data_IF_496272421795
#
_entry.id   IF_496272421795
#
_cell.length_a   1.000
_cell.length_b   1.000
_cell.length_c   1.000
_cell.angle_alpha   90.00
_cell.angle_beta   90.00
_cell.angle_gamma   90.00
#
_symmetry.space_group_name_H-M   'P 1'
#
loop_
_entity.id
_entity.type
_entity.pdbx_description
1 polymer ?
#
# COMPACT_ATOMS: atom_id res chain seq x y z
N UNK A 1 11.30 45.28 48.07
CA UNK A 1 11.87 45.13 47.03
C UNK A 1 11.33 44.08 45.95
N UNK A 2 11.27 44.55 44.67
CA UNK A 2 9.83 44.17 43.50
C UNK A 2 10.92 43.55 42.90
N UNK A 3 10.89 42.51 42.59
CA UNK A 3 11.32 41.66 41.77
C UNK A 3 10.83 41.54 40.24
N UNK A 4 11.33 41.98 39.14
CA UNK A 4 10.95 42.36 37.70
C UNK A 4 11.44 40.88 37.33
N UNK A 5 10.50 40.08 36.53
CA UNK A 5 10.51 39.12 35.99
C UNK A 5 10.44 39.72 34.33
N UNK A 6 11.57 39.28 33.78
CA UNK A 6 11.97 39.50 32.33
C UNK A 6 11.67 38.65 31.64
N UNK A 7 10.76 38.33 30.82
CA UNK A 7 10.38 37.48 29.99
C UNK A 7 11.12 37.57 28.48
N UNK A 8 11.68 36.67 28.15
CA UNK A 8 12.49 36.17 27.30
C UNK A 8 11.64 35.71 26.11
N UNK A 9 11.41 36.48 25.37
CA UNK A 9 10.02 35.86 23.82
C UNK A 9 10.74 35.24 22.84
N UNK A 10 10.95 33.76 22.74
CA UNK A 10 11.93 33.22 22.34
C UNK A 10 11.12 33.29 20.58
N UNK A 11 11.28 33.81 20.20
CA UNK A 11 10.62 32.96 18.84
C UNK A 11 11.20 32.24 17.74
N UNK A 12 9.92 31.22 17.60
CA UNK A 12 10.02 30.31 16.56
C UNK A 12 9.86 30.88 15.45
N UNK A 13 10.71 30.34 14.64
CA UNK A 13 10.70 30.42 13.58
C UNK A 13 9.95 29.16 12.93
N UNK A 14 8.84 29.22 12.64
CA UNK A 14 8.61 28.11 11.71
C UNK A 14 8.81 27.54 10.45
N UNK A 15 9.82 27.01 10.26
CA UNK A 15 10.45 26.27 8.81
C UNK A 15 8.67 25.38 8.24
N UNK A 16 7.91 26.59 7.45
CA UNK A 16 6.61 25.92 6.86
C UNK A 16 7.47 25.09 5.33
N UNK A 17 7.91 24.07 5.75
CA UNK A 17 8.26 23.03 4.45
C UNK A 17 6.88 22.39 4.14
N UNK A 18 6.05 23.28 3.00
CA UNK A 18 5.32 22.70 2.33
C UNK A 18 5.52 21.46 1.45
N UNK A 19 6.04 20.53 2.45
CA UNK A 19 6.39 18.88 1.79
C UNK A 19 4.97 19.13 0.50
N UNK A 20 4.83 19.41 -0.72
CA UNK A 20 3.84 18.58 -1.78
C UNK A 20 3.51 16.78 -1.22
N UNK A 21 1.96 16.53 -1.79
CA UNK A 21 2.04 15.07 -1.00
C UNK A 21 2.53 14.10 -1.72
N UNK A 22 2.91 13.06 -0.80
CA UNK A 22 3.60 12.34 -0.92
C UNK A 22 3.46 10.99 -2.44
N UNK A 23 4.63 11.68 -3.63
CA UNK A 23 4.63 10.31 -4.67
C UNK A 23 5.47 9.28 -4.62
N UNK A 24 5.62 8.51 -3.16
CA UNK A 24 6.38 7.14 -3.28
C UNK A 24 5.70 6.31 -2.18
N UNK A 25 5.24 5.60 -2.72
CA UNK A 25 5.44 4.39 -1.36
C UNK A 25 5.91 3.06 -1.27
N UNK A 26 5.25 2.38 -0.56
CA UNK A 26 5.79 0.95 -0.56
C UNK A 26 5.14 0.30 0.49
N UNK A 27 4.92 -1.21 0.53
CA UNK A 27 4.69 -2.14 1.27
C UNK A 27 5.30 -3.50 1.29
N UNK A 28 5.89 -3.71 2.42
CA UNK A 28 6.28 -4.86 3.19
C UNK A 28 5.23 -5.51 3.36
N UNK A 29 4.85 -7.55 2.80
CA UNK A 29 4.37 -8.08 2.26
C UNK A 29 4.80 -9.82 3.62
N UNK A 30 3.64 -9.92 4.03
CA UNK A 30 4.13 -11.63 4.73
C UNK A 30 2.64 -12.29 5.00
N UNK A 31 2.78 -13.34 5.20
CA UNK A 31 1.90 -14.18 5.36
C UNK A 31 0.61 -13.92 6.71
N UNK A 32 1.81 -13.28 7.94
CA UNK A 32 1.10 -12.86 8.71
C UNK A 32 0.71 -11.54 9.09
N UNK A 33 0.60 -11.04 8.08
CA UNK A 33 -0.38 -9.71 7.67
C UNK A 33 -1.37 -10.27 7.21
N UNK A 34 -1.81 -11.27 6.80
CA UNK A 34 -3.21 -11.36 6.14
C UNK A 34 -4.65 -11.17 7.00
N UNK A 35 -5.51 -10.95 6.61
CA UNK A 35 -6.74 -10.53 7.29
C UNK A 35 -8.20 -10.60 6.21
N UNK A 36 -8.82 -12.21 6.34
CA UNK A 36 -8.33 -12.96 7.69
C UNK A 36 -7.16 -13.67 7.17
N UNK A 37 -6.55 -14.43 8.32
CA UNK A 37 -5.37 -14.99 8.61
C UNK A 37 -5.42 -16.22 7.32
N UNK A 38 -4.90 -16.25 6.68
CA UNK A 38 -4.33 -16.89 5.46
C UNK A 38 -4.75 -18.70 5.93
N UNK A 39 -5.69 -19.50 5.58
CA UNK A 39 -5.51 -21.24 5.90
C UNK A 39 -4.53 -21.94 5.82
N UNK A 40 -3.33 -21.87 4.80
CA UNK A 40 -2.02 -22.24 4.78
C UNK A 40 -1.06 -21.09 4.69
N UNK A 41 -0.83 -20.39 5.78
CA UNK A 41 0.08 -19.46 5.86
C UNK A 41 1.56 -20.21 5.86
N UNK A 42 2.95 -19.27 4.93
CA UNK A 42 4.13 -19.73 4.81
C UNK A 42 4.92 -19.25 5.59
N UNK A 43 5.70 -19.22 6.84
CA UNK A 43 6.03 -17.75 7.43
C UNK A 43 7.58 -17.86 6.43
N UNK A 44 7.90 -18.79 5.42
CA UNK A 44 9.13 -18.09 4.55
C UNK A 44 8.67 -17.23 3.39
N UNK A 45 7.13 -17.09 2.99
CA UNK A 45 6.61 -16.29 1.96
C UNK A 45 6.68 -14.36 2.37
N UNK A 46 7.18 -14.09 1.67
CA UNK A 46 7.91 -12.66 1.74
C UNK A 46 7.86 -11.79 0.66
N UNK A 47 7.17 -10.80 0.35
CA UNK A 47 7.72 -9.73 -0.39
C UNK A 47 7.55 -7.79 -0.66
N UNK A 48 7.96 -7.45 -1.48
CA UNK A 48 7.97 -5.76 -1.34
C UNK A 48 7.18 -5.18 -2.53
N UNK A 49 6.64 -4.13 -2.50
CA UNK A 49 6.46 -3.47 -3.81
C UNK A 49 6.69 -1.58 -3.40
N UNK A 50 7.13 -1.54 -4.32
CA UNK A 50 7.12 0.33 -4.41
C UNK A 50 6.20 0.74 -5.87
N UNK A 51 5.95 2.22 -5.43
CA UNK A 51 5.08 2.54 -6.27
C UNK A 51 5.23 4.39 -6.36
N UNK A 52 6.03 4.82 -7.77
CA UNK A 52 6.38 6.26 -8.24
C UNK A 52 5.16 6.92 -9.08
N UNK A 53 4.47 7.66 -8.48
CA UNK A 53 3.88 8.90 -9.02
C UNK A 53 4.60 9.59 -9.87
N UNK A 54 3.83 9.95 -11.06
CA UNK A 54 4.56 11.04 -12.07
C UNK A 54 3.00 11.31 -12.76
N UNK A 55 2.61 12.81 -12.14
CA UNK A 55 1.13 13.38 -12.67
C UNK A 55 0.31 12.30 -12.41
N UNK A 56 -0.67 11.98 -13.14
CA UNK A 56 -1.62 10.87 -13.06
C UNK A 56 -1.40 9.18 -13.76
N UNK A 57 -0.12 8.66 -13.34
CA UNK A 57 0.88 7.57 -14.03
C UNK A 57 1.17 7.20 -11.93
N UNK A 58 1.03 6.41 -12.11
CA UNK A 58 1.75 4.86 -11.07
C UNK A 58 2.58 4.11 -11.33
N UNK A 59 3.51 4.05 -11.75
CA UNK A 59 4.33 3.10 -12.19
C UNK A 59 5.04 2.09 -10.68
N UNK A 60 5.22 0.73 -10.84
CA UNK A 60 5.41 -0.32 -9.67
C UNK A 60 6.17 -1.10 -10.17
N UNK A 61 7.19 -1.67 -9.23
CA UNK A 61 7.77 -2.78 -9.03
C UNK A 61 7.23 -3.62 -7.76
N UNK A 62 7.13 -4.73 -7.83
CA UNK A 62 6.49 -5.63 -7.05
C UNK A 62 7.25 -7.22 -7.26
N UNK A 63 8.34 -7.45 -5.68
CA UNK A 63 9.41 -9.10 -5.58
C UNK A 63 8.56 -9.55 -4.89
N UNK A 64 8.44 -11.02 -4.63
CA UNK A 64 8.24 -12.09 -3.98
C UNK A 64 8.97 -13.41 -4.44
N UNK A 65 8.95 -13.94 -2.82
CA UNK A 65 9.66 -14.65 -2.61
C UNK A 65 9.19 -16.09 -1.80
N UNK A 66 9.50 -17.21 -1.95
CA UNK A 66 9.33 -18.34 -0.83
C UNK A 66 7.84 -18.71 -0.82
N UNK A 67 6.81 -18.42 -1.54
CA UNK A 67 5.54 -18.24 -1.94
C UNK A 67 5.31 -20.34 -2.01
N UNK A 68 4.10 -20.86 -1.33
CA UNK A 68 3.77 -21.99 -1.13
C UNK A 68 3.77 -22.51 -2.56
N UNK A 69 3.43 -21.70 -3.16
CA UNK A 69 3.50 -22.42 -4.76
C UNK A 69 3.49 -21.16 -5.52
N UNK A 70 3.23 -21.82 -7.07
CA UNK A 70 3.06 -20.52 -8.07
C UNK A 70 2.31 -19.51 -7.97
N UNK A 71 2.83 -18.28 -7.59
CA UNK A 71 1.88 -17.05 -7.95
C UNK A 71 0.90 -16.97 -9.24
N UNK A 72 -0.56 -16.74 -8.52
CA UNK A 72 -1.82 -16.95 -9.26
C UNK A 72 -2.15 -15.54 -9.67
N UNK A 73 -2.38 -14.72 -9.16
CA UNK A 73 -2.91 -13.04 -9.16
C UNK A 73 -2.03 -12.64 -8.19
N UNK A 74 -1.76 -11.21 -8.55
CA UNK A 74 -1.77 -9.59 -7.68
C UNK A 74 -2.64 -8.69 -7.39
N UNK A 75 -2.55 -8.00 -6.58
CA UNK A 75 -3.77 -7.10 -6.55
C UNK A 75 -3.09 -5.91 -5.06
N UNK A 76 -3.51 -4.70 -5.84
CA UNK A 76 -3.84 -3.93 -4.79
C UNK A 76 -5.63 -4.17 -3.96
N UNK A 77 -5.95 -4.09 -3.14
CA UNK A 77 -6.79 -3.90 -2.26
C UNK A 77 -7.46 -2.65 -1.88
N UNK A 78 -8.56 -2.55 -1.53
CA UNK A 78 -8.71 -1.02 -0.89
C UNK A 78 -8.83 -1.65 0.80
N UNK A 79 -8.92 -0.97 2.19
CA UNK A 79 -8.53 -1.68 3.25
C UNK A 79 -7.36 -1.57 4.30
N UNK A 80 -7.47 -1.40 5.54
CA UNK A 80 -6.78 -1.25 6.55
C UNK A 80 -6.14 -2.40 6.78
N UNK A 81 -4.95 -2.37 7.80
CA UNK A 81 -4.08 -3.42 8.08
C UNK A 81 -5.36 -4.49 9.35
N UNK A 82 -6.52 -3.78 9.13
CA UNK A 82 -7.66 -4.92 10.16
C UNK A 82 -8.70 -5.41 9.52
N UNK A 83 -8.41 -5.14 7.92
CA UNK A 83 -9.67 -5.15 7.08
C UNK A 83 -9.22 -5.51 5.80
N UNK A 84 -10.14 -6.11 5.45
CA UNK A 84 -10.09 -6.73 3.50
C UNK A 84 -11.19 -5.77 3.11
N UNK A 85 -10.96 -5.94 1.64
CA UNK A 85 -11.31 -5.17 0.51
C UNK A 85 -11.70 -5.72 -0.51
N UNK A 86 -12.03 -4.68 -1.57
CA UNK A 86 -12.29 -5.30 -2.89
C UNK A 86 -10.96 -5.02 -3.56
N UNK A 87 -10.88 -5.86 -4.74
CA UNK A 87 -9.52 -5.08 -5.63
C UNK A 87 -9.82 -4.20 -6.12
N UNK A 88 -8.77 -2.99 -5.85
CA UNK A 88 -8.91 -1.94 -7.05
C UNK A 88 -8.24 -1.68 -7.82
N UNK A 89 -6.77 -2.65 -8.11
CA UNK A 89 -6.03 -2.85 -8.72
C UNK A 89 -5.47 -3.85 -9.25
N UNK A 90 -5.32 -4.87 -10.49
CA UNK A 90 -5.37 -6.00 -10.60
C UNK A 90 -3.95 -6.46 -11.11
N UNK A 91 -2.95 -7.04 -11.40
CA UNK A 91 -1.54 -7.30 -11.27
C UNK A 91 -1.55 -8.83 -12.26
N UNK A 92 -0.98 -8.77 -13.04
CA UNK A 92 -0.19 -10.43 -13.72
C UNK A 92 1.45 -10.61 -12.97
N UNK A 93 1.52 -11.15 -12.05
CA UNK A 93 2.35 -11.90 -11.40
C UNK A 93 3.08 -12.72 -12.33
N UNK A 94 4.41 -13.50 -12.76
CA UNK A 94 5.03 -14.63 -13.03
C UNK A 94 4.55 -15.97 -12.41
N UNK A 95 4.22 -16.67 -12.98
CA UNK A 95 3.89 -17.99 -12.41
C UNK A 95 4.95 -18.61 -11.93
N UNK A 96 5.56 -18.30 -10.94
CA UNK A 96 7.01 -18.92 -10.10
C UNK A 96 6.72 -18.51 -8.03
N UNK A 97 7.31 -19.20 -7.90
CA UNK A 97 7.63 -19.18 -5.97
C UNK A 97 8.18 -18.01 -5.45
N UNK A 98 9.26 -17.91 -6.64
CA UNK A 98 9.68 -16.02 -6.35
C UNK A 98 9.96 -15.63 -7.79
N UNK A 99 9.74 -13.92 -7.39
CA UNK A 99 10.23 -13.24 -8.79
C UNK A 99 9.89 -11.77 -8.25
N UNK A 100 10.25 -10.89 -9.80
CA UNK A 100 10.43 -9.86 -9.67
C UNK A 100 9.02 -9.42 -10.80
N UNK A 101 8.09 -8.28 -10.76
CA UNK A 101 7.55 -7.82 -12.08
C UNK A 101 7.02 -6.27 -11.90
N UNK A 102 6.86 -5.57 -12.95
CA UNK A 102 6.96 -4.34 -13.32
C UNK A 102 5.49 -3.88 -13.55
N UNK A 103 5.12 -2.83 -14.03
CA UNK A 103 3.94 -2.13 -14.61
C UNK A 103 3.86 -0.85 -14.18
N UNK A 104 2.70 -0.27 -14.77
CA UNK A 104 1.94 1.23 -14.41
C UNK A 104 0.46 1.04 -14.47
N UNK A 105 -0.04 1.83 -13.58
CA UNK A 105 -1.29 1.75 -13.66
C UNK A 105 -1.87 3.70 -13.80
N UNK A 106 -3.06 4.23 -14.53
CA UNK A 106 -3.34 5.37 -14.29
C UNK A 106 -4.98 5.47 -13.87
N UNK A 107 -5.93 6.13 -13.69
CA UNK A 107 -7.04 6.36 -12.86
C UNK A 107 -8.02 5.54 -14.26
N UNK A 108 -7.58 5.27 -15.10
CA UNK A 108 -8.86 4.74 -15.98
C UNK A 108 -8.81 2.84 -15.41
N UNK A 109 -7.86 2.28 -14.74
CA UNK A 109 -7.18 1.22 -14.16
C UNK A 109 -8.11 1.11 -13.18
N UNK A 110 -8.36 1.85 -12.26
CA UNK A 110 -8.79 2.05 -10.57
C UNK A 110 -10.22 1.63 -10.83
N UNK A 111 -10.46 0.57 -10.05
CA UNK A 111 -11.49 -0.01 -9.93
C UNK A 111 -12.40 0.86 -8.47
N UNK A 112 -13.63 1.01 -8.24
CA UNK A 112 -14.45 1.22 -7.21
C UNK A 112 -14.48 0.38 -6.55
N UNK A 113 -13.79 0.77 -4.90
CA UNK A 113 -13.63 -0.34 -3.65
C UNK A 113 -14.65 0.44 -2.15
N UNK A 114 -14.61 0.36 -1.36
CA UNK A 114 -15.18 0.85 -0.47
C UNK A 114 -15.44 -0.31 0.78
N UNK A 115 -14.67 0.40 2.19
CA UNK A 115 -14.84 0.11 3.20
C UNK A 115 -15.30 0.42 4.32
N UNK A 116 -15.67 0.24 5.43
CA UNK A 116 -16.12 1.43 6.39
C UNK A 116 -14.80 2.29 7.05
N UNK A 117 -14.14 2.56 6.38
CA UNK A 117 -12.75 3.33 6.37
C UNK A 117 -12.56 3.98 5.68
N UNK A 118 -12.85 3.27 4.17
CA UNK A 118 -12.19 3.92 2.78
C UNK A 118 -13.24 3.80 1.66
N UNK A 119 -12.63 4.80 1.24
CA UNK A 119 -13.63 4.65 -0.19
C UNK A 119 -12.81 4.92 -1.82
N UNK A 120 -12.70 4.71 -2.28
CA UNK A 120 -11.86 4.55 -3.85
C UNK A 120 -12.95 4.65 -5.04
N UNK A 121 -12.80 5.63 -5.81
CA UNK A 121 -13.64 6.09 -6.90
C UNK A 121 -13.73 5.73 -8.49
N UNK A 122 -14.05 4.63 -8.80
CA UNK A 122 -13.64 3.88 -10.32
C UNK A 122 -12.91 5.06 -11.01
N UNK A 123 -12.11 5.36 -11.65
CA UNK A 123 -11.38 6.35 -12.95
C UNK A 123 -10.84 7.08 -12.33
N UNK A 124 -10.76 7.64 -10.74
CA UNK A 124 -10.10 8.37 -9.86
C UNK A 124 -8.60 8.08 -9.36
N UNK A 125 -7.75 8.42 -10.31
CA UNK A 125 -6.15 8.27 -9.73
C UNK A 125 -5.99 8.77 -8.13
N UNK A 126 -6.83 10.38 -8.18
CA UNK A 126 -6.61 11.01 -6.88
C UNK A 126 -7.43 10.65 -5.56
N UNK A 127 -7.99 9.83 -5.56
CA UNK A 127 -8.85 9.32 -4.57
C UNK A 127 -8.39 7.73 -4.25
N UNK A 128 -7.92 7.22 -5.17
CA UNK A 128 -6.64 5.68 -5.09
C UNK A 128 -5.51 6.18 -4.35
N UNK A 129 -4.80 7.56 -4.53
CA UNK A 129 -3.52 7.99 -4.04
C UNK A 129 -3.69 8.80 -2.74
N UNK A 130 -5.04 9.20 -2.31
CA UNK A 130 -5.65 9.79 -1.07
C UNK A 130 -5.41 8.46 -0.39
N UNK A 131 -6.47 7.14 -0.21
CA UNK A 131 -6.35 5.88 0.04
C UNK A 131 -4.73 5.49 0.38
N UNK A 132 -3.67 5.29 -0.41
CA UNK A 132 -2.35 5.14 0.06
C UNK A 132 -2.18 5.68 0.60
N UNK A 133 -2.47 7.09 0.89
CA UNK A 133 -1.49 8.02 1.90
C UNK A 133 -2.14 7.94 3.32
N UNK A 134 -3.38 7.40 3.20
CA UNK A 134 -4.20 7.14 4.68
C UNK A 134 -3.72 5.92 5.09
N UNK A 135 -2.96 4.73 4.15
CA UNK A 135 -3.19 3.40 4.65
C UNK A 135 -4.03 2.41 4.45
N UNK A 136 -4.76 2.95 3.78
CA UNK A 136 -6.08 2.57 3.19
C UNK A 136 -6.34 1.38 2.55
N UNK A 137 -5.41 1.28 1.68
CA UNK A 137 -4.69 0.02 0.58
C UNK A 137 -3.41 -0.73 1.02
N UNK A 138 -3.26 -2.26 0.55
CA UNK A 138 -2.49 -2.99 0.88
C UNK A 138 -2.36 -3.62 -0.69
N UNK A 139 -1.17 -4.28 -0.69
CA UNK A 139 -0.84 -4.87 -1.82
C UNK A 139 -1.03 -6.13 -1.48
N UNK A 140 -1.18 -7.72 -2.23
CA UNK A 140 -1.14 -8.96 -2.13
C UNK A 140 -1.08 -9.58 -3.02
N UNK A 141 -0.74 -10.98 -2.92
CA UNK A 141 -0.38 -12.13 -3.63
C UNK A 141 -0.98 -13.18 -3.27
N UNK A 142 -1.68 -13.96 -4.70
CA UNK A 142 -2.33 -15.27 -4.24
C UNK A 142 -1.82 -16.79 -4.86
N UNK A 143 -1.84 -17.82 -4.35
CA UNK A 143 -1.48 -19.03 -4.67
C UNK A 143 -2.47 -20.02 -4.73
N UNK A 144 -2.39 -20.75 -5.70
CA UNK A 144 -3.39 -21.94 -5.71
C UNK A 144 -4.26 -22.39 -3.75
N UNK A 145 -3.08 -22.51 -3.14
CA UNK A 145 -3.39 -22.89 -2.06
C UNK A 145 -3.94 -22.28 -1.27
N UNK A 146 -3.45 -20.80 -1.40
CA UNK A 146 -4.12 -19.87 -0.64
C UNK A 146 -4.93 -18.45 -1.78
N UNK A 147 -5.81 -18.55 -2.43
CA UNK A 147 -6.76 -17.79 -3.23
C UNK A 147 -7.71 -16.86 -2.45
N UNK A 148 -7.71 -16.68 -1.54
CA UNK A 148 -7.98 -15.00 -0.78
C UNK A 148 -6.70 -14.38 -0.37
N UNK A 149 -5.92 -15.07 -0.38
CA UNK A 149 -4.41 -14.12 -0.43
C UNK A 149 -3.11 -15.13 0.64
N UNK A 150 -2.11 -14.94 -0.47
CA UNK A 150 -0.93 -15.62 0.81
C UNK A 150 -0.14 -14.86 1.65
N UNK A 151 0.29 -13.40 0.65
CA UNK A 151 1.25 -11.94 1.58
C UNK A 151 0.34 -11.01 0.99
N UNK A 152 0.28 -10.35 2.60
CA UNK A 152 -0.40 -8.76 1.73
C UNK A 152 0.72 -7.44 2.86
N UNK A 153 0.97 -6.38 2.69
CA UNK A 153 1.44 -5.18 3.11
C UNK A 153 0.89 -3.86 2.58
N UNK A 154 0.95 -3.28 3.79
CA UNK A 154 -0.27 -2.03 3.55
C UNK A 154 0.36 -1.04 3.10
N UNK A 155 0.00 -0.62 1.75
CA UNK A 155 1.39 0.37 1.32
C UNK A 155 0.69 2.04 1.97
N UNK A 156 1.70 2.70 1.83
CA UNK A 156 2.47 3.68 2.84
C UNK A 156 3.10 4.43 2.40
N UNK A 157 3.11 5.84 2.09
CA UNK A 157 4.14 6.92 1.34
C UNK A 157 5.72 6.32 2.29
N UNK A 158 6.45 6.12 1.63
CA UNK A 158 8.20 6.12 1.78
C UNK A 158 8.92 7.54 2.46
#
# INVERSE_FOLDING_TARGET
MKTALISAACALAACGGSSGPATKFTATMSSANEVPASPHPNASATGSATYTVSGSTVSYTVTFSGLSGNATMGHIHVGTSTEGGTVVVPFTPPAATSGTFTGSFTGSDVRAGTTPSQTIVAGDINSMLSAMRARGTYTNIHTSSNPAGEIRGQNQPQ
#
